data_IF_049783883885
#
_entry.id   IF_049783883885
#
_cell.length_a   1.000
_cell.length_b   1.000
_cell.length_c   1.000
_cell.angle_alpha   90.00
_cell.angle_beta   90.00
_cell.angle_gamma   90.00
#
_symmetry.space_group_name_H-M   'P 1'
#
loop_
_entity.id
_entity.type
_entity.pdbx_description
1 polymer ?
#
# COMPACT_ATOMS: atom_id res chain seq x y z
N UNK A 1 42.85 -40.45 -51.50
CA UNK A 1 43.31 -39.31 -51.19
C UNK A 1 42.45 -38.47 -51.33
N UNK A 2 42.08 -37.90 -49.65
CA UNK A 2 41.41 -36.24 -49.49
C UNK A 2 40.34 -35.47 -51.03
N UNK A 3 39.52 -35.41 -50.51
CA UNK A 3 38.76 -34.84 -49.62
C UNK A 3 37.25 -34.47 -49.63
N UNK A 4 36.83 -34.54 -48.12
CA UNK A 4 35.27 -34.31 -47.68
C UNK A 4 35.18 -32.74 -48.36
N UNK A 5 33.59 -32.23 -48.31
CA UNK A 5 33.14 -30.91 -47.94
C UNK A 5 31.46 -31.21 -48.64
N UNK A 6 30.87 -30.93 -47.29
CA UNK A 6 29.64 -30.08 -46.85
C UNK A 6 28.71 -30.20 -47.72
N UNK A 7 27.22 -30.41 -47.74
CA UNK A 7 26.43 -30.93 -46.44
C UNK A 7 26.06 -29.63 -45.93
N UNK A 8 24.65 -29.19 -46.43
CA UNK A 8 24.02 -28.41 -46.05
C UNK A 8 24.14 -27.62 -44.86
N UNK A 9 24.98 -25.99 -44.63
CA UNK A 9 25.10 -25.88 -43.48
C UNK A 9 23.64 -25.04 -43.31
N UNK A 10 23.09 -25.58 -41.95
CA UNK A 10 22.92 -24.36 -41.08
C UNK A 10 21.59 -23.62 -41.25
N UNK A 11 20.57 -23.21 -41.12
CA UNK A 11 19.67 -22.25 -41.03
C UNK A 11 18.42 -23.18 -39.65
N UNK A 12 18.31 -22.39 -38.69
CA UNK A 12 17.44 -22.49 -37.71
C UNK A 12 17.97 -23.51 -36.41
N UNK A 13 18.55 -23.64 -35.71
CA UNK A 13 18.59 -23.85 -34.43
C UNK A 13 17.96 -22.76 -33.17
N UNK A 14 16.72 -22.42 -33.12
CA UNK A 14 16.80 -21.89 -31.78
C UNK A 14 17.73 -21.56 -30.95
N UNK A 15 18.11 -20.35 -30.51
CA UNK A 15 18.63 -20.22 -29.37
C UNK A 15 17.54 -20.34 -28.40
N UNK A 16 16.93 -20.71 -27.68
CA UNK A 16 16.47 -20.79 -26.50
C UNK A 16 16.86 -22.25 -25.42
N UNK A 17 18.22 -22.55 -25.31
CA UNK A 17 18.46 -23.50 -24.34
C UNK A 17 19.37 -22.23 -23.52
N UNK A 18 19.41 -21.52 -22.25
CA UNK A 18 19.76 -21.29 -21.14
C UNK A 18 18.67 -21.87 -19.88
N UNK A 19 19.10 -23.53 -19.85
CA UNK A 19 18.26 -23.75 -18.70
C UNK A 19 19.08 -23.82 -17.89
N UNK A 20 18.54 -24.03 -16.16
CA UNK A 20 19.39 -24.27 -14.99
C UNK A 20 20.07 -23.42 -14.26
N UNK A 21 20.22 -22.35 -13.81
CA UNK A 21 20.23 -21.79 -12.82
C UNK A 21 19.61 -20.39 -12.16
N UNK A 22 18.41 -20.39 -11.63
CA UNK A 22 17.83 -19.61 -11.55
C UNK A 22 17.87 -19.97 -9.16
N UNK A 23 19.07 -19.63 -8.94
CA UNK A 23 19.28 -19.29 -7.35
C UNK A 23 17.85 -17.62 -7.22
N UNK A 24 16.84 -17.74 -6.99
CA UNK A 24 15.87 -17.07 -6.51
C UNK A 24 16.45 -15.59 -5.89
N UNK A 25 17.01 -14.82 -6.58
CA UNK A 25 16.70 -13.37 -6.36
C UNK A 25 15.64 -12.80 -6.96
N UNK A 26 14.39 -12.60 -6.46
CA UNK A 26 13.09 -11.34 -6.78
C UNK A 26 14.54 -10.50 -7.47
N UNK A 27 13.97 -9.78 -8.86
CA UNK A 27 14.33 -8.21 -8.56
C UNK A 27 13.42 -7.53 -7.51
N UNK A 28 14.26 -5.93 -7.09
CA UNK A 28 13.51 -5.31 -6.78
C UNK A 28 12.18 -4.83 -7.27
N UNK A 29 12.14 -4.52 -8.65
CA UNK A 29 10.79 -4.30 -9.57
C UNK A 29 9.73 -5.30 -9.12
N UNK A 30 10.18 -6.73 -9.04
CA UNK A 30 9.13 -8.06 -9.20
C UNK A 30 8.51 -8.30 -7.86
N UNK A 31 9.22 -7.49 -6.58
CA UNK A 31 9.16 -7.77 -5.10
C UNK A 31 8.38 -6.84 -4.91
N UNK A 32 8.06 -5.19 -5.63
CA UNK A 32 7.10 -4.22 -5.60
C UNK A 32 6.24 -4.51 -6.15
N UNK A 33 6.21 -5.10 -7.76
CA UNK A 33 5.21 -5.55 -8.18
C UNK A 33 4.21 -6.72 -7.33
N UNK A 34 4.73 -7.34 -6.21
CA UNK A 34 4.04 -8.54 -5.78
C UNK A 34 3.47 -7.99 -4.89
N UNK A 35 4.31 -6.97 -3.91
CA UNK A 35 3.76 -6.48 -2.63
C UNK A 35 2.72 -5.11 -2.90
N UNK A 36 2.34 -4.78 -3.78
CA UNK A 36 1.70 -3.52 -4.24
C UNK A 36 -0.08 -4.31 -4.16
N UNK A 37 0.00 -5.29 -4.18
CA UNK A 37 -1.35 -6.27 -3.60
C UNK A 37 -1.31 -5.98 -2.27
N UNK A 38 -2.14 -5.73 -1.52
CA UNK A 38 -2.63 -5.89 -0.40
C UNK A 38 -2.94 -6.71 0.53
N UNK A 39 -3.99 -7.95 -0.44
CA UNK A 39 -3.81 -9.44 0.07
C UNK A 39 -2.45 -9.96 0.07
N UNK A 40 -2.13 -9.62 -1.01
CA UNK A 40 -0.71 -10.68 -0.80
C UNK A 40 0.09 -10.38 0.11
N UNK A 41 0.17 -8.86 0.42
CA UNK A 41 0.72 -8.54 1.93
C UNK A 41 0.15 -9.21 3.14
N UNK A 42 -1.15 -9.38 3.25
CA UNK A 42 -1.70 -9.68 4.56
C UNK A 42 -1.68 -11.68 4.28
N UNK A 43 -1.28 -11.99 3.36
CA UNK A 43 -0.92 -13.55 3.31
C UNK A 43 0.45 -13.48 3.89
N UNK A 44 1.16 -13.04 3.25
CA UNK A 44 3.11 -13.21 4.00
C UNK A 44 2.74 -12.52 5.49
N UNK A 45 1.69 -11.17 5.51
CA UNK A 45 2.30 -10.87 7.74
C UNK A 45 1.11 -12.19 8.03
N UNK A 46 0.10 -13.32 7.08
CA UNK A 46 -0.10 -14.35 8.15
C UNK A 46 0.58 -15.70 8.56
N UNK A 47 1.43 -15.20 7.02
CA UNK A 47 2.81 -17.02 7.01
C UNK A 47 3.93 -16.28 8.26
N UNK A 48 4.04 -15.34 8.33
CA UNK A 48 5.41 -15.31 9.43
C UNK A 48 5.30 -15.38 10.35
N UNK A 49 4.45 -15.96 11.14
CA UNK A 49 4.70 -16.40 12.28
C UNK A 49 4.17 -18.13 12.53
N UNK A 50 3.85 -18.32 11.33
CA UNK A 50 3.69 -19.53 11.52
C UNK A 50 4.36 -20.48 10.39
N UNK A 51 4.67 -21.76 11.77
CA UNK A 51 5.41 -23.12 11.37
C UNK A 51 4.75 -24.03 10.60
N UNK A 52 5.28 -24.51 9.21
CA UNK A 52 4.70 -25.55 8.73
C UNK A 52 3.06 -25.49 7.86
N UNK A 53 3.15 -26.14 6.38
CA UNK A 53 1.63 -26.02 6.14
C UNK A 53 0.35 -25.81 6.86
N UNK A 54 -0.24 -24.71 6.18
CA UNK A 54 -1.48 -23.95 6.39
C UNK A 54 -2.59 -24.04 5.39
N UNK A 55 -4.03 -24.37 5.35
CA UNK A 55 -5.01 -24.33 4.89
C UNK A 55 -5.42 -23.13 4.12
N UNK A 56 -5.20 -22.86 3.09
CA UNK A 56 -5.87 -21.59 1.91
C UNK A 56 -7.17 -21.09 2.76
N UNK A 57 -8.06 -21.76 2.84
CA UNK A 57 -8.93 -21.47 3.88
C UNK A 57 -9.38 -20.59 5.39
N UNK A 58 -8.25 -21.26 5.84
CA UNK A 58 -7.59 -20.36 7.27
C UNK A 58 -7.38 -18.99 7.11
N UNK A 59 -6.19 -19.19 5.55
CA UNK A 59 -5.50 -18.00 5.53
C UNK A 59 -6.82 -17.02 4.73
N UNK A 60 -7.74 -17.05 4.10
CA UNK A 60 -9.19 -16.48 3.46
C UNK A 60 -9.63 -15.88 4.27
N UNK A 61 -10.24 -16.46 5.76
CA UNK A 61 -10.51 -16.49 6.66
C UNK A 61 -9.94 -14.43 7.96
N UNK A 62 -9.00 -15.04 7.81
CA UNK A 62 -8.13 -14.24 8.01
C UNK A 62 -7.91 -12.98 7.59
N UNK A 63 -7.58 -13.17 6.53
CA UNK A 63 -7.32 -11.80 5.36
C UNK A 63 -8.34 -11.47 5.29
N UNK A 64 -9.59 -12.38 5.25
CA UNK A 64 -11.33 -11.46 5.37
C UNK A 64 -11.08 -10.81 6.37
N UNK A 65 -11.07 -11.16 7.55
CA UNK A 65 -11.55 -10.62 9.17
C UNK A 65 -10.81 -8.91 8.82
N UNK A 66 -9.39 -8.95 8.67
CA UNK A 66 -8.25 -7.95 8.53
C UNK A 66 -8.90 -6.53 7.30
N UNK A 67 -9.51 -7.25 6.26
CA UNK A 67 -9.94 -6.52 5.20
C UNK A 67 -11.41 -5.81 5.83
N UNK A 68 -11.97 -6.10 6.76
CA UNK A 68 -13.50 -5.75 7.38
C UNK A 68 -13.65 -5.08 8.81
N UNK A 69 -12.22 -5.46 9.36
CA UNK A 69 -11.83 -4.63 10.78
C UNK A 69 -12.38 -5.82 11.62
N UNK A 70 -12.91 -6.88 11.63
CA UNK A 70 -13.91 -7.78 12.18
C UNK A 70 -13.20 -9.37 12.84
N UNK A 71 -13.61 -9.67 13.30
CA UNK A 71 -13.14 -11.42 13.75
C UNK A 71 -13.59 -12.99 12.90
N UNK A 72 -12.76 -13.78 13.17
CA UNK A 72 -13.41 -14.41 11.83
C UNK A 72 -14.72 -14.62 12.70
N UNK A 73 -15.28 -14.97 13.74
CA UNK A 73 -16.27 -15.40 14.25
C UNK A 73 -17.13 -14.51 13.97
N UNK A 74 -17.32 -13.07 13.64
CA UNK A 74 -18.19 -12.11 13.19
C UNK A 74 -18.26 -11.76 11.48
N UNK A 75 -17.19 -12.90 10.64
CA UNK A 75 -16.84 -12.74 9.81
C UNK A 75 -18.23 -13.06 8.91
N UNK A 76 -19.04 -12.28 7.23
CA UNK A 76 -20.08 -12.75 7.26
C UNK A 76 -19.45 -13.89 5.82
N UNK A 77 -20.70 -14.80 5.50
CA UNK A 77 -20.36 -15.65 4.74
C UNK A 77 -19.67 -14.83 3.11
N UNK A 78 -20.20 -13.95 2.63
CA UNK A 78 -19.64 -13.22 1.18
C UNK A 78 -18.65 -13.07 1.54
N UNK A 79 -18.18 -12.17 2.44
CA UNK A 79 -17.02 -11.59 2.10
C UNK A 79 -15.70 -12.35 2.31
N UNK A 80 -15.72 -13.33 3.50
CA UNK A 80 -15.15 -14.73 3.46
C UNK A 80 -15.27 -15.46 1.63
N UNK A 81 -16.08 -15.94 1.16
CA UNK A 81 -16.29 -16.23 -0.37
C UNK A 81 -15.68 -15.23 -1.27
N UNK A 82 -15.43 -13.80 -1.14
CA UNK A 82 -15.17 -13.32 -2.08
C UNK A 82 -13.54 -13.14 -1.90
N UNK A 83 -12.60 -13.18 -0.85
CA UNK A 83 -11.25 -13.25 -0.24
C UNK A 83 -10.74 -14.76 -0.47
N UNK A 84 -11.53 -15.68 -0.49
CA UNK A 84 -10.98 -17.15 -0.98
C UNK A 84 -11.37 -16.85 -2.23
N UNK A 85 -12.07 -16.63 -3.40
CA UNK A 85 -12.41 -16.64 -4.59
C UNK A 85 -10.97 -15.86 -5.07
N UNK A 86 -10.24 -15.00 -4.89
CA UNK A 86 -9.19 -13.92 -4.79
C UNK A 86 -7.83 -14.73 -4.89
N UNK A 87 -7.75 -15.21 -3.50
CA UNK A 87 -6.79 -15.70 -2.74
C UNK A 87 -6.55 -17.33 -3.82
N UNK A 88 -7.57 -17.87 -4.19
CA UNK A 88 -7.27 -19.05 -5.04
C UNK A 88 -7.21 -18.84 -6.66
N UNK A 89 -7.73 -17.71 -7.43
CA UNK A 89 -7.79 -17.42 -8.68
C UNK A 89 -6.45 -16.68 -9.03
N UNK A 90 -5.82 -15.43 -7.97
CA UNK A 90 -4.95 -14.67 -8.12
C UNK A 90 -4.15 -14.42 -7.52
N UNK A 91 -3.95 -14.77 -6.52
CA UNK A 91 -3.06 -13.70 -5.34
C UNK A 91 -1.95 -15.44 -5.00
N UNK A 92 -2.25 -16.29 -4.64
CA UNK A 92 -1.47 -17.28 -3.94
C UNK A 92 -0.79 -17.91 -5.86
N UNK A 93 -1.38 -18.34 -6.30
CA UNK A 93 -1.29 -18.68 -7.72
C UNK A 93 0.45 -17.74 -7.95
N UNK A 94 -0.14 -16.81 -7.86
CA UNK A 94 1.11 -15.58 -8.47
C UNK A 94 2.08 -15.68 -7.39
N UNK A 95 2.06 -15.78 -5.95
CA UNK A 95 2.85 -16.19 -5.18
C UNK A 95 4.16 -17.45 -5.29
N UNK A 96 3.01 -18.32 -5.60
CA UNK A 96 3.91 -19.69 -5.91
C UNK A 96 4.97 -19.65 -7.40
N UNK A 97 4.03 -19.31 -8.66
CA UNK A 97 5.04 -18.40 -9.57
C UNK A 97 5.93 -17.60 -9.12
N UNK A 98 6.19 -17.12 -7.82
CA UNK A 98 7.72 -16.25 -7.72
C UNK A 98 8.09 -16.56 -6.34
N UNK A 99 8.04 -18.49 -6.93
CA UNK A 99 8.51 -18.81 -5.47
C UNK A 99 8.97 -18.65 -3.84
N UNK A 100 7.62 -17.47 -3.73
CA UNK A 100 7.34 -16.72 -2.27
C UNK A 100 6.39 -17.79 -1.52
N UNK A 101 5.76 -18.78 -2.08
CA UNK A 101 5.51 -19.92 -1.03
C UNK A 101 5.09 -20.93 -2.34
N UNK A 102 4.72 -22.02 -1.47
CA UNK A 102 4.58 -23.48 -2.46
C UNK A 102 3.07 -23.44 -2.45
N UNK A 103 1.94 -23.35 -3.17
CA UNK A 103 0.55 -23.37 -3.27
C UNK A 103 0.10 -24.90 -3.78
N UNK A 104 -0.32 -25.46 -2.90
CA UNK A 104 -0.62 -26.91 -3.43
C UNK A 104 -2.48 -26.57 -3.38
N UNK A 105 -2.89 -25.65 -4.79
CA UNK A 105 -4.26 -25.50 -5.26
C UNK A 105 -5.09 -25.99 -5.22
N UNK A 106 -4.83 -27.92 -5.27
CA UNK A 106 -5.82 -28.72 -5.38
C UNK A 106 -5.88 -29.53 -3.87
N UNK A 107 -5.18 -29.43 -3.38
CA UNK A 107 -5.57 -29.19 -1.65
C UNK A 107 -5.47 -28.37 -0.46
N UNK A 108 -5.65 -26.88 -1.65
CA UNK A 108 -5.60 -25.78 -0.86
C UNK A 108 -4.77 -25.61 0.17
N UNK A 109 -4.00 -26.38 0.60
CA UNK A 109 -2.40 -25.88 1.30
C UNK A 109 -1.76 -25.14 0.43
N UNK A 110 -1.08 -24.20 1.64
CA UNK A 110 -0.07 -23.34 1.58
C UNK A 110 1.01 -23.47 2.42
N UNK A 111 2.08 -22.92 2.24
CA UNK A 111 3.59 -23.54 2.94
C UNK A 111 4.73 -22.37 2.73
N UNK A 112 5.27 -21.99 3.34
CA UNK A 112 5.76 -20.60 3.04
C UNK A 112 7.37 -21.13 2.69
N UNK A 113 8.06 -20.15 2.15
CA UNK A 113 9.45 -20.40 1.01
C UNK A 113 10.15 -19.52 2.47
N UNK A 114 11.68 -19.92 2.18
CA UNK A 114 12.40 -18.58 2.66
C UNK A 114 12.08 -17.45 2.33
N UNK A 115 12.08 -17.36 1.24
CA UNK A 115 11.76 -16.27 -0.03
C UNK A 115 10.35 -14.98 0.99
N UNK A 116 9.87 -16.01 1.19
CA UNK A 116 8.26 -15.23 2.22
C UNK A 116 9.12 -14.66 3.44
N UNK A 117 9.55 -15.21 4.00
CA UNK A 117 10.46 -14.49 5.52
C UNK A 117 11.09 -13.22 5.26
N UNK A 118 11.73 -13.49 3.62
CA UNK A 118 12.16 -11.95 3.78
C UNK A 118 11.68 -10.99 2.99
N UNK A 119 10.70 -10.88 2.29
CA UNK A 119 9.64 -10.49 1.42
C UNK A 119 8.44 -9.94 2.79
N UNK A 120 8.02 -10.81 3.68
CA UNK A 120 7.58 -10.50 5.47
C UNK A 120 8.76 -9.25 5.95
N UNK A 121 9.87 -9.39 5.87
CA UNK A 121 10.68 -8.51 6.97
C UNK A 121 10.17 -6.58 5.82
N UNK A 122 10.41 -6.96 4.28
CA UNK A 122 10.08 -5.46 3.84
C UNK A 122 9.24 -5.01 3.70
N UNK A 123 7.83 -5.62 4.05
CA UNK A 123 6.42 -5.10 4.65
C UNK A 123 6.52 -4.73 6.23
N UNK A 124 7.61 -4.82 6.90
CA UNK A 124 8.20 -3.46 8.47
C UNK A 124 8.57 -2.84 8.17
N UNK A 125 9.43 -2.31 7.04
CA UNK A 125 9.87 -0.78 7.25
C UNK A 125 8.01 0.21 7.03
N UNK A 126 7.90 1.29 7.68
CA UNK A 126 6.82 2.27 7.17
C UNK A 126 7.84 2.76 6.55
N UNK A 127 6.30 2.49 4.83
CA UNK A 127 6.89 3.12 3.70
C UNK A 127 7.51 4.12 3.34
N UNK A 128 8.10 5.47 4.01
CA UNK A 128 9.27 6.31 3.47
C UNK A 128 9.76 6.24 1.89
N UNK A 129 9.29 5.67 1.35
CA UNK A 129 9.61 5.27 -0.36
C UNK A 129 7.97 5.97 -0.43
N UNK A 130 7.93 6.79 -0.93
CA UNK A 130 7.69 8.18 -1.62
C UNK A 130 8.03 8.23 -3.20
N UNK A 131 7.64 7.01 -3.54
CA UNK A 131 7.92 6.92 -4.99
C UNK A 131 7.63 8.44 -5.78
N UNK A 132 8.20 8.95 -6.28
CA UNK A 132 8.22 10.30 -6.86
C UNK A 132 7.63 9.19 -8.48
N UNK A 133 6.37 8.48 -8.87
CA UNK A 133 5.37 8.64 -9.77
C UNK A 133 3.89 8.61 -9.34
N UNK A 134 3.69 10.16 -9.87
CA UNK A 134 1.70 10.17 -10.23
C UNK A 134 0.74 9.89 -9.22
N UNK A 135 0.72 9.96 -8.05
CA UNK A 135 -0.24 9.60 -7.74
C UNK A 135 -0.29 9.67 -5.91
N UNK A 136 -1.58 10.82 -5.67
CA UNK A 136 -2.05 11.30 -4.30
C UNK A 136 -1.08 10.93 -3.03
N UNK A 137 -0.26 11.51 -2.71
CA UNK A 137 0.52 10.97 -1.22
C UNK A 137 -0.29 11.25 -0.32
N UNK A 138 -0.88 11.24 0.58
CA UNK A 138 -1.25 11.39 2.10
C UNK A 138 -0.62 12.44 2.82
N UNK A 139 -0.16 13.55 2.56
CA UNK A 139 0.51 14.20 3.12
C UNK A 139 0.01 14.50 4.71
N UNK A 140 0.91 14.63 5.54
CA UNK A 140 0.80 14.61 6.82
C UNK A 140 0.06 16.34 7.00
N UNK A 141 -1.10 16.57 7.01
CA UNK A 141 -1.69 17.52 7.53
C UNK A 141 -1.93 17.50 9.01
N UNK A 142 -1.57 16.64 10.04
CA UNK A 142 -1.70 16.50 11.05
C UNK A 142 -1.04 17.73 11.53
N UNK A 143 0.53 17.91 11.21
CA UNK A 143 1.24 18.79 11.31
C UNK A 143 1.52 20.30 11.04
N UNK A 144 0.48 20.68 10.13
CA UNK A 144 0.12 21.44 9.65
C UNK A 144 -1.14 22.21 10.34
N UNK A 145 -2.03 21.75 10.95
CA UNK A 145 -3.01 21.78 11.91
C UNK A 145 -2.71 21.64 13.24
N UNK A 146 -2.02 21.45 13.48
CA UNK A 146 -0.68 21.49 15.00
C UNK A 146 -0.64 22.75 15.51
N UNK A 147 0.37 22.88 14.40
CA UNK A 147 1.01 24.25 14.39
C UNK A 147 -0.05 25.83 14.09
N UNK A 148 -0.82 25.54 13.01
CA UNK A 148 -2.36 26.52 13.19
C UNK A 148 -2.70 26.87 14.30
N UNK A 149 -3.61 25.50 14.75
CA UNK A 149 -3.97 25.56 16.09
C UNK A 149 -3.27 26.42 17.09
N UNK A 150 -1.67 26.03 17.37
CA UNK A 150 -1.07 26.11 18.58
C UNK A 150 -0.57 27.81 18.80
N UNK A 151 -0.35 28.24 17.15
CA UNK A 151 -0.43 29.58 17.14
C UNK A 151 -1.93 31.03 17.37
N UNK A 152 -2.88 30.37 16.90
CA UNK A 152 -4.46 30.78 17.15
C UNK A 152 -4.64 30.39 18.65
N UNK A 153 -3.99 29.65 20.02
CA UNK A 153 -4.33 29.38 20.76
C UNK A 153 -3.05 29.78 21.76
N UNK A 154 -2.25 30.49 21.08
CA UNK A 154 -1.18 31.33 21.42
C UNK A 154 -1.61 32.85 21.72
N UNK A 155 -2.06 33.48 20.32
CA UNK A 155 -2.48 34.58 20.26
C UNK A 155 -4.16 34.87 20.81
N UNK A 156 -5.06 33.90 21.13
CA UNK A 156 -5.83 34.27 22.08
C UNK A 156 -5.76 34.52 23.53
N UNK A 157 -4.58 33.55 23.79
CA UNK A 157 -4.10 33.51 25.20
C UNK A 157 -3.25 34.75 25.41
N UNK A 158 -2.51 35.01 24.61
CA UNK A 158 -1.76 36.34 24.95
C UNK A 158 -2.71 37.92 24.74
N UNK A 159 -3.75 37.60 24.08
CA UNK A 159 -4.46 39.05 24.32
C UNK A 159 -5.77 38.95 25.45
N UNK A 160 -6.09 37.80 25.93
CA UNK A 160 -6.14 37.65 27.53
C UNK A 160 -5.48 38.22 28.38
N UNK A 161 -3.92 38.14 28.39
CA UNK A 161 -3.46 38.16 29.91
C UNK A 161 -3.11 39.44 29.27
N UNK A 162 -3.67 41.16 29.02
CA UNK A 162 -3.53 42.14 28.65
C UNK A 162 -1.60 42.73 28.86
N UNK A 163 -1.00 42.00 28.01
CA UNK A 163 0.76 42.52 27.80
C UNK A 163 0.39 43.59 26.58
N UNK A 164 0.75 44.37 27.75
CA UNK A 164 1.45 46.33 27.01
C UNK A 164 0.92 46.13 25.84
N UNK A 165 0.31 47.73 25.15
CA UNK A 165 0.11 47.83 24.26
C UNK A 165 -1.34 47.72 23.74
N UNK A 166 -2.28 47.57 23.85
CA UNK A 166 -3.63 47.38 23.14
C UNK A 166 -4.78 48.56 24.14
N UNK A 167 -4.26 49.54 24.52
CA UNK A 167 -5.60 49.55 25.32
C UNK A 167 -6.63 50.58 24.18
N UNK A 168 -6.41 50.72 23.30
CA UNK A 168 -7.05 51.66 22.42
C UNK A 168 -7.69 51.26 20.91
N UNK A 169 -7.60 49.95 20.83
CA UNK A 169 -7.77 48.78 19.47
C UNK A 169 -9.18 48.51 20.57
N UNK A 170 -10.39 48.81 19.32
CA UNK A 170 -11.35 48.33 19.46
C UNK A 170 -11.85 46.94 19.15
N UNK A 171 -12.09 46.15 20.23
CA UNK A 171 -12.04 44.67 19.99
C UNK A 171 -13.27 43.88 18.35
N UNK A 172 -13.91 44.68 18.24
CA UNK A 172 -14.79 44.11 17.08
C UNK A 172 -13.96 44.37 15.81
N UNK A 173 -12.57 45.31 15.56
CA UNK A 173 -11.72 45.25 14.45
C UNK A 173 -11.21 43.89 14.51
N UNK A 174 -10.84 43.38 15.44
CA UNK A 174 -9.95 42.21 16.34
C UNK A 174 -10.87 41.30 15.58
N UNK A 175 -12.25 40.66 16.05
CA UNK A 175 -12.98 39.86 15.42
C UNK A 175 -13.47 39.84 14.57
N UNK A 176 -13.71 41.16 13.68
CA UNK A 176 -13.66 41.40 12.26
C UNK A 176 -12.66 40.99 11.59
N UNK A 177 -11.49 41.15 11.70
CA UNK A 177 -10.42 40.69 11.07
C UNK A 177 -10.02 38.41 10.99
N UNK A 178 -10.70 38.60 12.43
CA UNK A 178 -10.49 36.67 12.19
C UNK A 178 -11.61 36.05 11.80
N UNK A 179 -12.82 36.60 11.56
CA UNK A 179 -14.35 36.34 10.80
C UNK A 179 -13.88 36.81 9.10
N UNK A 180 -13.31 37.95 8.91
CA UNK A 180 -12.75 37.95 7.86
C UNK A 180 -12.00 36.85 6.42
N UNK A 181 -10.96 36.41 8.11
CA UNK A 181 -9.88 35.25 7.28
C UNK A 181 -10.64 34.08 7.46
N UNK A 182 -11.78 33.60 8.41
CA UNK A 182 -12.12 32.00 8.26
C UNK A 182 -12.98 32.29 7.04
N UNK A 183 -14.08 33.69 6.58
CA UNK A 183 -15.48 33.54 5.79
C UNK A 183 -14.19 33.52 4.06
N UNK A 184 -13.00 34.41 4.02
CA UNK A 184 -12.00 34.17 3.22
C UNK A 184 -11.71 33.02 2.51
N UNK A 185 -11.58 32.35 3.53
CA UNK A 185 -10.67 30.87 3.48
C UNK A 185 -11.76 29.46 3.24
N UNK A 186 -12.86 29.74 3.98
CA UNK A 186 -13.79 29.05 3.20
C UNK A 186 -14.72 29.14 2.15
N UNK A 187 -14.35 30.72 1.93
CA UNK A 187 -15.05 31.06 0.38
C UNK A 187 -14.11 30.09 -0.49
N UNK A 188 -12.70 30.54 -0.46
CA UNK A 188 -11.96 30.21 -1.45
C UNK A 188 -11.68 28.75 -1.33
N UNK A 189 -12.05 27.74 -0.35
CA UNK A 189 -11.87 26.23 -0.49
C UNK A 189 -13.62 25.81 -1.51
N UNK A 190 -14.74 27.01 -1.06
CA UNK A 190 -15.77 25.98 -1.83
C UNK A 190 -15.71 26.47 -3.21
N UNK A 191 -15.05 27.67 -3.89
CA UNK A 191 -14.66 28.30 -5.26
C UNK A 191 -13.54 26.26 -6.11
N UNK A 192 -13.12 26.35 -5.27
CA UNK A 192 -11.80 25.13 -5.89
C UNK A 192 -12.72 24.51 -5.52
N UNK A 193 -13.58 23.47 -5.11
CA UNK A 193 -14.83 22.84 -4.64
C UNK A 193 -15.73 22.92 -6.02
N UNK A 194 -15.67 23.61 -6.20
CA UNK A 194 -17.02 23.97 -7.36
C UNK A 194 -16.50 23.74 -8.92
N UNK A 195 -15.44 24.04 -9.00
CA UNK A 195 -14.20 23.74 -10.69
C UNK A 195 -13.81 22.45 -11.08
N UNK A 196 -13.90 21.90 -9.62
CA UNK A 196 -13.44 20.30 -9.68
C UNK A 196 -14.98 19.60 -10.06
N UNK A 197 -16.12 20.57 -9.99
CA UNK A 197 -17.53 19.63 -10.32
C UNK A 197 -17.92 19.40 -11.65
N UNK A 198 -17.38 20.01 -12.76
CA UNK A 198 -17.58 20.14 -13.55
C UNK A 198 -17.39 19.23 -15.14
N UNK A 199 -16.32 18.05 -14.48
CA UNK A 199 -16.06 17.20 -15.38
C UNK A 199 -16.41 15.97 -15.25
N UNK A 200 -17.93 15.60 -15.13
CA UNK A 200 -18.33 14.05 -14.95
C UNK A 200 -19.65 14.53 -16.48
#
# INVERSE_FOLDING_TARGET
>A
MTTQVNGTENALIDQHTNSAEQNTELGKDEIYHLLQNERRRKVLEYLRDREGPVQMRDIAEQVAAWEHDTTVQALMSDQRQRVYIALYQAHLPKLDEEGVIDYNQSRGIVEKTPLANELAAHLELPDDDDDETDGESERPWGAYYLSVSGLSTLFIGASGLGLFGFGSIPHLLVALAVMSVYTALTFWQVLDNFETGDEE
#
